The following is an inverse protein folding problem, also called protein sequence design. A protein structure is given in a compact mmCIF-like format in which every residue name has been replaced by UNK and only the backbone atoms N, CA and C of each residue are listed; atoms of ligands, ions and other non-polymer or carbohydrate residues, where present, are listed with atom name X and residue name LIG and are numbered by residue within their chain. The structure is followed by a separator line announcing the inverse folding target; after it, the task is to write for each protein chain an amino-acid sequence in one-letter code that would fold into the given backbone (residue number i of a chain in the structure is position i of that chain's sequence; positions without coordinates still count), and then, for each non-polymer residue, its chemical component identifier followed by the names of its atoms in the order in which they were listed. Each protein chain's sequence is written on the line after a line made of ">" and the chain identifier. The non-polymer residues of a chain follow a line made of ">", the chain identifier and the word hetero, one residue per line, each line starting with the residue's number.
data_IF_481550111920
#
_entry.id   IF_481550111920
#
_cell.length_a   1.000
_cell.length_b   1.000
_cell.length_c   1.000
_cell.angle_alpha   90.00
_cell.angle_beta   90.00
_cell.angle_gamma   90.00
#
_symmetry.space_group_name_H-M   'P 1'
#
loop_
_entity.id
_entity.type
_entity.pdbx_description
1 polymer ?
#
# COMPACT_ATOMS: atom_id res chain seq x y z
N UNK A 1 -25.81 40.79 -79.78
CA UNK A 1 -27.62 40.40 -79.46
C UNK A 1 -27.08 38.69 -78.43
N UNK A 2 -27.49 39.82 -76.89
CA UNK A 2 -26.92 38.90 -75.36
C UNK A 2 -27.95 37.63 -75.32
N UNK A 3 -27.43 36.46 -74.84
CA UNK A 3 -27.98 35.21 -74.49
C UNK A 3 -27.03 34.89 -73.38
N UNK A 4 -27.52 36.26 -72.01
CA UNK A 4 -27.18 35.60 -70.98
C UNK A 4 -28.20 34.79 -70.39
N UNK A 5 -27.84 33.90 -69.47
CA UNK A 5 -28.30 33.10 -67.92
C UNK A 5 -29.10 32.08 -67.88
N UNK A 6 -28.36 31.03 -67.79
CA UNK A 6 -28.73 30.25 -66.67
C UNK A 6 -27.98 29.40 -66.03
N UNK A 7 -26.96 29.91 -65.05
CA UNK A 7 -26.22 29.57 -64.05
C UNK A 7 -27.02 29.28 -62.99
N UNK A 8 -27.84 28.38 -62.67
CA UNK A 8 -28.46 28.27 -61.54
C UNK A 8 -28.84 27.00 -60.98
N UNK A 9 -27.81 26.37 -60.92
CA UNK A 9 -28.05 24.70 -60.28
C UNK A 9 -27.14 24.12 -59.74
N UNK A 10 -26.38 24.56 -59.16
CA UNK A 10 -25.76 24.37 -57.89
C UNK A 10 -26.27 25.22 -56.98
N UNK A 11 -26.73 24.68 -56.19
CA UNK A 11 -27.35 25.37 -54.91
C UNK A 11 -27.18 24.36 -54.27
N UNK A 12 -25.51 24.43 -53.62
CA UNK A 12 -25.09 23.74 -53.11
C UNK A 12 -26.02 23.37 -51.75
N UNK A 13 -26.57 22.51 -51.50
CA UNK A 13 -27.45 22.16 -50.23
C UNK A 13 -26.86 22.58 -49.51
N UNK A 14 -27.64 23.63 -48.54
CA UNK A 14 -27.69 24.29 -47.60
C UNK A 14 -28.43 23.10 -46.45
N UNK A 15 -27.97 22.05 -46.07
CA UNK A 15 -28.42 20.71 -45.47
C UNK A 15 -28.33 21.31 -44.33
N UNK A 16 -29.70 21.31 -43.48
CA UNK A 16 -29.56 21.98 -42.35
C UNK A 16 -29.30 20.85 -41.29
N UNK A 17 -29.27 19.56 -41.68
CA UNK A 17 -28.68 18.44 -40.73
C UNK A 17 -27.17 18.19 -40.18
N UNK A 18 -26.20 18.87 -41.54
CA UNK A 18 -24.91 18.48 -41.35
C UNK A 18 -24.12 19.64 -40.16
N UNK A 19 -24.56 20.44 -39.50
CA UNK A 19 -24.34 21.12 -38.47
C UNK A 19 -24.66 20.47 -36.92
N UNK A 20 -26.17 19.74 -36.84
CA UNK A 20 -26.24 18.88 -36.08
C UNK A 20 -25.27 17.59 -35.89
N UNK A 21 -25.17 17.18 -37.03
CA UNK A 21 -24.28 15.53 -37.09
C UNK A 21 -22.85 15.85 -36.81
N UNK A 22 -22.17 17.24 -37.41
CA UNK A 22 -21.15 18.05 -36.65
C UNK A 22 -20.95 17.83 -35.09
N UNK A 23 -21.92 18.72 -34.57
CA UNK A 23 -21.37 18.56 -33.05
C UNK A 23 -21.91 17.36 -32.43
N UNK A 24 -22.19 16.46 -33.20
CA UNK A 24 -22.73 14.95 -32.66
C UNK A 24 -21.18 14.02 -32.24
N UNK A 25 -21.08 14.19 -33.84
CA UNK A 25 -19.83 13.71 -33.88
C UNK A 25 -18.17 14.01 -33.43
N UNK A 26 -18.20 15.14 -33.03
CA UNK A 26 -16.99 16.12 -32.40
C UNK A 26 -17.12 15.51 -30.85
N UNK A 27 -18.43 15.59 -30.36
CA UNK A 27 -18.73 15.32 -28.80
C UNK A 27 -18.53 13.58 -28.60
N UNK A 28 -18.77 13.11 -29.43
CA UNK A 28 -18.65 11.49 -29.73
C UNK A 28 -16.63 11.24 -29.44
N UNK A 29 -16.19 11.78 -30.66
CA UNK A 29 -14.56 12.02 -30.37
C UNK A 29 -14.21 12.33 -29.41
N UNK A 30 -14.54 13.30 -28.58
CA UNK A 30 -14.09 13.84 -26.92
C UNK A 30 -14.11 12.96 -26.11
N UNK A 31 -15.32 12.05 -26.09
CA UNK A 31 -15.67 11.25 -25.49
C UNK A 31 -14.57 9.52 -25.57
N UNK A 32 -14.89 9.44 -27.03
CA UNK A 32 -13.38 8.50 -26.84
C UNK A 32 -11.82 9.06 -26.71
N UNK A 33 -11.74 10.12 -27.12
CA UNK A 33 -10.19 10.49 -26.55
C UNK A 33 -10.06 10.34 -24.94
N UNK A 34 -11.30 10.89 -24.33
CA UNK A 34 -11.65 10.87 -22.40
C UNK A 34 -11.82 9.56 -22.20
N UNK A 35 -11.98 8.50 -23.17
CA UNK A 35 -11.96 6.75 -22.39
C UNK A 35 -10.60 6.47 -22.67
N UNK A 36 -9.65 6.80 -23.81
CA UNK A 36 -8.39 6.51 -23.89
C UNK A 36 -7.77 6.81 -22.73
N UNK A 37 -7.52 7.92 -22.83
CA UNK A 37 -7.18 8.70 -21.60
C UNK A 37 -7.18 8.34 -20.41
N UNK A 38 -8.31 7.95 -20.19
CA UNK A 38 -8.67 7.31 -18.81
C UNK A 38 -8.14 5.92 -18.54
N UNK A 39 -8.54 4.92 -19.86
CA UNK A 39 -7.71 3.81 -19.85
C UNK A 39 -6.19 3.81 -19.63
N UNK A 40 -5.53 4.39 -20.31
CA UNK A 40 -4.65 4.48 -20.18
C UNK A 40 -3.59 5.71 -18.21
N UNK A 41 -4.81 6.02 -17.66
CA UNK A 41 -4.55 6.14 -16.56
C UNK A 41 -4.45 5.27 -16.01
N UNK A 42 -5.67 4.46 -16.06
CA UNK A 42 -6.25 3.16 -15.15
C UNK A 42 -4.67 2.38 -14.96
N UNK A 43 -4.25 1.79 -16.24
CA UNK A 43 -2.85 1.24 -16.66
C UNK A 43 -1.90 1.30 -15.60
N UNK A 44 -1.44 2.60 -15.74
CA UNK A 44 -0.38 3.66 -15.32
C UNK A 44 -0.40 3.42 -13.50
N UNK A 45 -1.68 3.86 -13.54
CA UNK A 45 -1.84 3.68 -11.83
C UNK A 45 -1.82 2.46 -11.97
N UNK A 46 -2.53 1.25 -11.75
CA UNK A 46 -2.26 -0.08 -11.22
C UNK A 46 -0.46 -0.59 -11.48
N UNK A 47 -0.19 0.13 -12.43
CA UNK A 47 1.31 -0.31 -12.49
C UNK A 47 2.06 0.24 -11.14
N UNK A 48 1.82 1.63 -11.15
CA UNK A 48 2.67 2.02 -9.86
C UNK A 48 2.35 1.38 -8.71
N UNK A 49 0.70 1.40 -8.40
CA UNK A 49 0.66 0.44 -7.17
C UNK A 49 1.03 -0.96 -7.21
N UNK A 50 1.43 -1.78 -7.75
CA UNK A 50 1.75 -2.85 -7.98
C UNK A 50 3.41 -2.60 -7.68
N UNK A 51 4.07 -1.54 -8.05
CA UNK A 51 5.58 -1.87 -7.84
C UNK A 51 5.88 -1.04 -6.31
N UNK A 52 4.91 -0.26 -5.74
CA UNK A 52 4.48 -0.02 -4.78
C UNK A 52 3.93 -0.90 -3.32
N UNK A 53 3.27 -2.13 -4.05
CA UNK A 53 3.05 -3.21 -2.82
C UNK A 53 4.19 -3.96 -2.91
N UNK A 54 4.78 -4.19 -3.70
CA UNK A 54 5.74 -5.08 -4.14
C UNK A 54 7.01 -4.27 -2.90
N UNK A 55 7.01 -3.22 -2.91
CA UNK A 55 8.05 -2.68 -2.50
C UNK A 55 7.88 -2.43 -0.68
N UNK A 56 6.70 -2.26 -0.30
CA UNK A 56 6.02 -2.16 0.99
C UNK A 56 6.22 -3.84 1.38
N UNK A 57 5.71 -5.16 0.75
CA UNK A 57 5.88 -6.47 0.85
C UNK A 57 7.42 -6.56 1.29
N UNK A 58 8.17 -6.40 0.46
CA UNK A 58 9.70 -6.58 1.02
C UNK A 58 9.92 -5.65 2.28
N UNK A 59 9.53 -4.28 3.09
CA UNK A 59 9.90 -4.16 3.80
C UNK A 59 9.58 -5.00 5.03
N UNK A 60 8.06 -5.36 4.95
CA UNK A 60 7.33 -6.27 5.67
C UNK A 60 7.70 -6.77 6.23
N UNK A 61 8.68 -8.32 5.17
CA UNK A 61 9.16 -9.25 5.18
C UNK A 61 10.03 -8.92 5.85
N UNK A 62 11.22 -7.89 5.82
CA UNK A 62 12.14 -7.70 6.23
C UNK A 62 12.06 -7.20 7.63
N UNK A 63 10.81 -6.45 8.25
CA UNK A 63 10.43 -6.30 9.52
C UNK A 63 10.11 -7.86 10.16
N UNK A 64 9.54 -8.57 9.78
CA UNK A 64 9.40 -10.03 10.50
C UNK A 64 10.28 -10.69 10.64
N UNK A 65 11.16 -10.59 9.84
CA UNK A 65 12.48 -11.36 9.65
C UNK A 65 12.91 -10.70 11.12
N UNK A 66 13.55 -9.48 11.29
CA UNK A 66 14.29 -9.39 12.69
C UNK A 66 13.18 -9.26 13.80
N UNK A 67 11.98 -9.24 13.90
CA UNK A 67 11.12 -9.32 14.49
C UNK A 67 11.51 -11.29 15.43
N UNK A 68 10.91 -12.09 14.05
CA UNK A 68 12.11 -12.91 14.46
C UNK A 68 13.01 -13.58 15.05
N UNK A 69 14.33 -12.79 14.44
CA UNK A 69 15.38 -12.90 15.16
C UNK A 69 15.30 -12.18 16.71
N UNK A 70 14.49 -10.97 17.13
CA UNK A 70 14.56 -10.73 18.18
C UNK A 70 13.92 -11.44 19.37
N UNK A 71 12.96 -12.32 18.37
CA UNK A 71 11.89 -13.13 19.35
C UNK A 71 13.35 -14.32 19.89
N UNK A 72 13.72 -14.97 18.73
CA UNK A 72 14.98 -15.81 19.43
C UNK A 72 15.97 -15.36 20.28
N UNK A 73 16.45 -14.00 19.92
CA UNK A 73 17.20 -13.64 20.99
C UNK A 73 16.85 -13.39 22.26
N UNK A 74 15.40 -13.06 22.71
CA UNK A 74 14.84 -13.00 23.79
C UNK A 74 14.53 -14.35 24.39
N UNK A 75 14.26 -15.02 24.00
CA UNK A 75 14.32 -16.68 24.35
C UNK A 75 15.61 -17.08 24.96
N UNK A 76 16.80 -16.86 23.91
CA UNK A 76 18.17 -16.98 24.69
C UNK A 76 18.13 -16.28 25.75
N UNK A 77 17.94 -15.08 25.63
CA UNK A 77 18.45 -14.07 26.96
C UNK A 77 17.40 -14.43 28.27
N UNK A 78 16.04 -14.33 27.78
CA UNK A 78 15.35 -16.04 29.04
C UNK A 78 15.41 -16.90 29.39
N UNK A 79 16.61 -17.74 29.12
CA UNK A 79 17.05 -18.81 29.33
C UNK A 79 18.21 -18.72 30.15
N UNK A 80 19.10 -17.15 30.27
CA UNK A 80 20.24 -16.76 30.69
C UNK A 80 20.40 -15.70 31.39
N UNK A 81 19.10 -15.47 31.92
CA UNK A 81 18.46 -14.43 32.98
C UNK A 81 17.27 -14.92 33.98
N UNK A 82 17.45 -16.73 33.36
CA UNK A 82 16.90 -17.37 34.22
C UNK A 82 17.57 -16.72 35.90
N UNK A 83 16.47 -17.00 36.98
CA UNK A 83 17.11 -16.77 38.37
C UNK A 83 18.28 -17.39 38.87
N UNK A 84 18.41 -18.64 38.44
CA UNK A 84 19.38 -19.50 38.27
C UNK A 84 21.14 -18.73 38.66
N UNK A 85 21.40 -17.58 37.72
CA UNK A 85 22.30 -16.53 37.89
C UNK A 85 22.75 -15.96 38.94
N UNK A 86 21.43 -15.63 39.39
CA UNK A 86 21.33 -14.79 40.92
C UNK A 86 21.31 -15.61 42.08
N UNK A 87 20.74 -16.46 42.24
CA UNK A 87 20.69 -17.63 42.75
C UNK A 87 22.23 -18.28 42.88
N UNK A 88 22.77 -18.90 42.40
CA UNK A 88 24.27 -19.42 42.22
C UNK A 88 25.13 -17.90 42.55
N UNK A 89 24.93 -16.96 42.13
CA UNK A 89 25.94 -15.68 42.76
C UNK A 89 25.50 -15.52 44.56
N UNK A 90 24.41 -15.54 44.88
CA UNK A 90 24.08 -15.22 46.46
C UNK A 90 24.06 -16.35 46.96
N UNK A 91 24.04 -17.92 46.59
CA UNK A 91 25.13 -18.86 47.15
C UNK A 91 26.45 -18.54 47.38
N UNK A 92 26.76 -18.99 46.18
CA UNK A 92 28.69 -18.66 46.28
C UNK A 92 28.99 -17.43 46.90
N UNK A 93 28.73 -16.06 46.58
CA UNK A 93 29.16 -15.02 47.09
C UNK A 93 28.54 -14.39 48.85
N UNK A 94 26.90 -14.94 48.97
CA UNK A 94 26.60 -14.34 50.17
C UNK A 94 26.58 -15.21 51.05
N UNK A 95 26.27 -16.88 50.49
CA UNK A 95 26.33 -17.78 51.21
C UNK A 95 24.75 -17.80 51.57
N UNK A 96 24.07 -17.26 51.15
CA UNK A 96 22.41 -17.09 51.59
C UNK A 96 22.11 -18.47 50.99
N UNK A 97 21.15 -19.24 51.50
CA UNK A 97 20.60 -20.24 51.73
C UNK A 97 18.59 -20.46 51.62
N UNK A 98 18.00 -20.78 51.06
CA UNK A 98 16.57 -20.70 51.45
C UNK A 98 16.20 -21.33 52.57
N UNK A 99 15.72 -19.93 53.59
CA UNK A 99 15.36 -20.87 55.23
C UNK A 99 14.27 -21.53 55.29
N UNK A 100 14.62 -22.82 56.38
CA UNK A 100 13.29 -23.62 56.62
C UNK A 100 11.48 -22.78 56.99
N UNK A 101 11.36 -23.62 57.09
CA UNK A 101 9.84 -23.33 57.97
C UNK A 101 9.67 -22.65 59.22
N UNK A 102 10.74 -22.88 60.01
CA UNK A 102 11.10 -22.98 61.39
C UNK A 102 11.86 -21.41 61.45
N UNK A 103 12.01 -21.17 60.73
CA UNK A 103 13.09 -19.77 60.42
C UNK A 103 11.95 -18.64 59.88
N UNK A 104 11.15 -18.88 59.51
CA UNK A 104 10.35 -17.94 58.98
C UNK A 104 9.31 -16.75 60.10
N UNK A 105 9.35 -15.87 60.17
CA UNK A 105 8.56 -14.95 60.94
C UNK A 105 7.47 -14.27 60.79
N UNK A 106 6.16 -14.51 60.59
CA UNK A 106 4.99 -13.41 59.71
C UNK A 106 5.14 -12.30 60.80
N UNK A 107 5.13 -11.10 60.41
CA UNK A 107 4.90 -9.93 61.05
C UNK A 107 3.39 -9.59 60.46
N UNK A 108 2.30 -9.10 61.54
CA UNK A 108 0.88 -8.69 61.41
C UNK A 108 1.31 -7.43 61.68
N UNK A 109 0.23 -6.62 60.81
CA UNK A 109 0.93 -5.05 60.67
C UNK A 109 -0.10 -4.05 61.91
#
# INVERSE_FOLDING_TARGET
>A
MAVQGRRSLLEAGDWPFARRLGVRASLLGIVIIALLITALAIISTSHLTRVQYARLQKLENQRDSLQTEWGRLLLEESTWSSPARIESLASKRLNMRVPSVDEVKVIHP
#
